data_IF_627067244654
#
_entry.id   IF_627067244654
#
_cell.length_a   1.000
_cell.length_b   1.000
_cell.length_c   1.000
_cell.angle_alpha   90.00
_cell.angle_beta   90.00
_cell.angle_gamma   90.00
#
_symmetry.space_group_name_H-M   'P 1'
#
loop_
_entity.id
_entity.type
_entity.pdbx_description
1 polymer ?
#
# COMPACT_ATOMS: atom_id res chain seq x y z
N UNK A 1 12.12 -40.35 -8.93
CA UNK A 1 11.82 -38.68 -8.96
C UNK A 1 12.66 -37.54 -8.80
N UNK A 2 12.82 -37.12 -9.95
CA UNK A 2 14.06 -36.15 -10.34
C UNK A 2 13.21 -34.44 -9.42
N UNK A 3 13.93 -34.04 -8.29
CA UNK A 3 13.63 -33.38 -8.01
C UNK A 3 13.99 -31.99 -8.77
N UNK A 4 13.15 -31.56 -9.41
CA UNK A 4 13.54 -30.10 -10.42
C UNK A 4 14.45 -28.89 -9.14
N UNK A 5 15.74 -28.92 -9.54
CA UNK A 5 16.62 -28.04 -8.27
C UNK A 5 16.39 -26.29 -9.90
N UNK A 6 16.18 -25.47 -8.76
CA UNK A 6 16.48 -23.89 -9.20
C UNK A 6 17.63 -23.79 -10.18
N UNK A 7 18.10 -22.74 -10.76
CA UNK A 7 19.35 -22.22 -11.04
C UNK A 7 20.94 -22.18 -10.42
N UNK A 8 20.47 -22.49 -8.84
CA UNK A 8 21.31 -22.68 -8.06
C UNK A 8 21.66 -23.28 -7.02
N UNK A 9 21.28 -24.52 -7.58
CA UNK A 9 20.99 -26.12 -6.77
C UNK A 9 20.39 -26.44 -5.54
N UNK A 10 19.47 -25.32 -5.10
CA UNK A 10 18.34 -25.73 -4.20
C UNK A 10 16.90 -26.53 -4.79
N UNK A 11 17.12 -27.47 -3.82
CA UNK A 11 15.61 -27.86 -3.72
C UNK A 11 14.43 -27.25 -3.53
N UNK A 12 13.37 -27.36 -4.70
CA UNK A 12 12.34 -26.68 -4.75
C UNK A 12 11.36 -27.37 -4.50
N UNK A 13 10.79 -27.95 -3.18
CA UNK A 13 9.89 -28.80 -2.95
C UNK A 13 9.15 -27.12 -2.16
N UNK A 14 8.11 -27.32 -2.76
CA UNK A 14 6.99 -26.61 -2.77
C UNK A 14 6.01 -26.84 -1.51
N UNK A 15 5.82 -25.93 -0.17
CA UNK A 15 4.95 -25.86 0.59
C UNK A 15 3.70 -25.44 0.38
N UNK A 16 2.80 -26.33 0.47
CA UNK A 16 1.58 -25.67 0.84
C UNK A 16 0.66 -26.14 2.29
N UNK A 17 0.33 -24.51 2.16
CA UNK A 17 -0.14 -24.49 4.05
C UNK A 17 -1.96 -23.88 3.67
N UNK A 18 -2.45 -24.47 4.38
CA UNK A 18 -3.89 -24.21 4.39
C UNK A 18 -4.07 -22.44 4.45
N UNK A 19 -5.42 -21.94 3.49
CA UNK A 19 -5.05 -20.28 3.31
C UNK A 19 -6.00 -19.82 4.63
N UNK A 20 -5.38 -19.31 4.89
CA UNK A 20 -5.45 -18.31 6.62
C UNK A 20 -7.29 -18.03 6.47
N UNK A 21 -8.54 -18.24 6.87
CA UNK A 21 -9.68 -17.91 6.67
C UNK A 21 -10.87 -18.96 5.18
N UNK A 22 -9.97 -19.66 5.22
CA UNK A 22 -10.02 -20.70 3.84
C UNK A 22 -9.69 -22.10 4.52
N UNK A 23 -9.68 -22.51 5.53
CA UNK A 23 -8.49 -23.66 5.60
C UNK A 23 -8.76 -25.10 5.14
N UNK A 24 -10.59 -25.49 5.30
CA UNK A 24 -11.20 -26.47 4.79
C UNK A 24 -11.33 -26.35 3.38
N UNK A 25 -11.25 -25.02 2.57
CA UNK A 25 -11.67 -25.20 1.05
C UNK A 25 -10.65 -24.61 0.14
N UNK A 26 -8.98 -24.38 0.73
CA UNK A 26 -8.14 -23.92 -0.22
C UNK A 26 -6.53 -23.84 0.41
N UNK A 27 -5.49 -24.14 -0.17
CA UNK A 27 -3.87 -24.13 0.13
C UNK A 27 -3.54 -22.96 -0.93
N UNK A 28 -2.53 -22.50 0.05
CA UNK A 28 -1.61 -21.29 -0.86
C UNK A 28 0.01 -21.79 -0.53
N UNK A 29 0.88 -21.79 -1.51
CA UNK A 29 2.29 -22.38 -1.87
C UNK A 29 2.89 -21.36 -1.61
N UNK A 30 4.03 -21.68 -0.89
CA UNK A 30 5.09 -20.47 -0.32
C UNK A 30 5.86 -19.78 -2.00
N UNK A 31 5.43 -20.48 -3.15
CA UNK A 31 5.61 -20.10 -4.24
C UNK A 31 4.21 -19.28 -4.99
N UNK A 32 3.52 -18.94 -4.68
CA UNK A 32 2.38 -17.89 -4.49
C UNK A 32 1.64 -18.99 -5.87
N UNK A 33 1.35 -19.83 -5.62
CA UNK A 33 0.17 -20.93 -6.58
C UNK A 33 -1.19 -21.09 -4.88
N UNK A 34 -2.50 -21.48 -5.90
CA UNK A 34 -3.15 -21.52 -5.12
C UNK A 34 -4.41 -22.79 -5.16
N UNK A 35 -4.64 -23.53 -4.23
CA UNK A 35 -4.85 -24.58 -5.23
C UNK A 35 -6.43 -25.00 -3.99
N UNK A 36 -7.71 -25.64 -4.72
CA UNK A 36 -8.94 -26.10 -3.86
C UNK A 36 -8.55 -27.38 -3.29
N UNK A 37 -8.49 -27.43 -1.76
CA UNK A 37 -8.51 -29.00 -1.05
C UNK A 37 -9.76 -29.99 -1.48
N UNK A 38 -9.36 -31.05 -1.40
CA UNK A 38 -10.11 -32.54 -1.94
C UNK A 38 -10.93 -32.36 -1.06
N UNK A 39 -12.35 -32.20 -1.00
CA UNK A 39 -13.26 -32.71 0.11
C UNK A 39 -15.10 -33.12 -0.39
N UNK A 40 -15.52 -33.79 -0.23
CA UNK A 40 -16.41 -34.18 -0.33
C UNK A 40 -17.87 -33.36 0.76
N UNK A 41 -18.84 -32.75 -0.05
CA UNK A 41 -20.06 -32.35 0.39
C UNK A 41 -21.30 -32.74 -0.28
N UNK A 42 -22.64 -32.35 0.84
CA UNK A 42 -23.53 -33.04 0.77
C UNK A 42 -24.46 -31.31 0.16
N UNK A 43 -25.08 -31.32 -1.09
CA UNK A 43 -26.40 -30.27 -1.33
C UNK A 43 -27.37 -30.00 -0.33
N UNK A 44 -28.10 -29.48 -0.69
CA UNK A 44 -29.54 -29.05 0.02
C UNK A 44 -30.67 -30.42 -0.02
N UNK A 45 -30.15 -30.74 -1.53
CA UNK A 45 -31.27 -31.72 -2.46
C UNK A 45 -30.40 -33.46 -1.85
N UNK A 46 -29.58 -33.32 -0.69
CA UNK A 46 -28.92 -34.70 -0.55
C UNK A 46 -28.06 -35.41 -1.36
N UNK A 47 -27.78 -34.39 -2.73
CA UNK A 47 -26.73 -34.81 -3.85
C UNK A 47 -25.08 -34.74 -2.75
N UNK A 48 -24.35 -35.84 -2.78
CA UNK A 48 -23.42 -35.46 -2.97
C UNK A 48 -22.37 -35.33 -3.89
N UNK A 49 -21.41 -34.46 -3.46
CA UNK A 49 -20.89 -33.49 -4.53
C UNK A 49 -19.13 -34.01 -4.59
N UNK A 50 -18.25 -34.22 -5.19
CA UNK A 50 -16.58 -34.17 -4.96
C UNK A 50 -16.17 -33.24 -5.30
N UNK A 51 -15.37 -31.92 -4.80
CA UNK A 51 -14.44 -31.39 -5.31
C UNK A 51 -12.94 -31.70 -5.21
N UNK A 52 -12.55 -31.71 -6.63
CA UNK A 52 -11.22 -32.44 -6.54
C UNK A 52 -10.03 -31.35 -6.33
N UNK A 53 -9.14 -31.92 -6.33
CA UNK A 53 -7.67 -30.56 -5.96
C UNK A 53 -7.45 -30.41 -7.05
N UNK A 54 -7.59 -28.94 -6.98
CA UNK A 54 -6.86 -28.18 -8.78
C UNK A 54 -5.95 -26.79 -8.49
N UNK A 55 -5.46 -26.23 -8.73
CA UNK A 55 -4.38 -25.49 -9.25
C UNK A 55 -5.62 -24.38 -9.48
N UNK A 56 -6.07 -23.47 -9.08
CA UNK A 56 -7.02 -22.50 -9.23
C UNK A 56 -6.20 -21.41 -10.37
N UNK A 57 -6.80 -20.68 -11.20
CA UNK A 57 -6.45 -19.83 -12.53
C UNK A 57 -6.36 -18.30 -12.34
N UNK A 58 -5.43 -17.88 -12.18
CA UNK A 58 -4.84 -16.27 -11.56
C UNK A 58 -5.11 -15.52 -12.31
N UNK A 59 -6.23 -14.72 -11.99
CA UNK A 59 -6.21 -13.48 -12.65
C UNK A 59 -4.96 -12.28 -12.60
N UNK A 60 -5.62 -10.91 -13.33
CA UNK A 60 -4.66 -9.63 -13.16
C UNK A 60 -5.56 -8.54 -12.85
N UNK A 61 -5.43 -7.88 -11.68
CA UNK A 61 -6.01 -6.45 -11.00
C UNK A 61 -4.92 -5.61 -11.04
N UNK A 62 -5.06 -5.01 -11.65
CA UNK A 62 -4.42 -3.63 -11.48
C UNK A 62 -2.39 -3.96 -11.69
N UNK A 63 -1.67 -5.04 -12.26
CA UNK A 63 -0.77 -5.74 -11.90
C UNK A 63 -0.46 -6.67 -11.03
N UNK A 64 -1.42 -6.67 -10.00
CA UNK A 64 -1.29 -8.06 -9.02
C UNK A 64 -1.97 -9.15 -9.38
N UNK A 65 -1.65 -10.35 -9.10
CA UNK A 65 -2.48 -12.05 -9.16
C UNK A 65 -3.00 -11.97 -8.36
N UNK A 66 -4.25 -12.45 -8.67
CA UNK A 66 -5.65 -12.46 -7.94
C UNK A 66 -6.57 -13.84 -7.89
N UNK A 67 -6.88 -14.26 -7.34
CA UNK A 67 -7.96 -15.80 -7.23
C UNK A 67 -9.32 -15.18 -6.55
N UNK A 68 -10.40 -15.88 -7.25
CA UNK A 68 -11.63 -15.90 -6.62
C UNK A 68 -11.94 -17.01 -5.63
N UNK A 69 -12.07 -16.71 -4.30
CA UNK A 69 -12.05 -18.21 -3.52
C UNK A 69 -13.91 -18.09 -3.09
N UNK A 70 -14.15 -19.22 -3.21
CA UNK A 70 -15.96 -19.52 -2.76
C UNK A 70 -16.07 -20.55 -1.16
N UNK A 71 -16.45 -19.61 -0.18
CA UNK A 71 -16.79 -20.30 0.79
C UNK A 71 -17.99 -19.99 1.31
N UNK A 72 -18.80 -20.89 1.54
CA UNK A 72 -19.95 -21.00 2.10
C UNK A 72 -21.36 -20.02 1.10
N UNK A 73 -21.09 -20.43 0.00
CA UNK A 73 -21.90 -19.39 -1.20
C UNK A 73 -21.44 -17.66 -1.38
N UNK A 74 -20.56 -18.30 -0.49
CA UNK A 74 -19.71 -16.37 -0.66
C UNK A 74 -18.48 -16.64 -1.84
N UNK A 75 -18.64 -15.24 -2.54
CA UNK A 75 -17.33 -15.14 -3.44
C UNK A 75 -16.39 -13.97 -2.67
N UNK A 76 -15.12 -14.49 -2.52
CA UNK A 76 -14.20 -13.30 -2.30
C UNK A 76 -12.75 -12.88 -3.26
N UNK A 77 -12.56 -12.22 -3.88
CA UNK A 77 -11.59 -11.68 -4.61
C UNK A 77 -10.50 -11.15 -3.80
N UNK A 78 -9.14 -12.63 -3.58
CA UNK A 78 -8.10 -12.05 -2.98
C UNK A 78 -7.13 -11.69 -3.66
N UNK A 79 -6.28 -11.29 -3.02
CA UNK A 79 -4.74 -11.21 -3.98
C UNK A 79 -3.85 -12.06 -3.22
N UNK A 80 -3.01 -12.74 -4.63
CA UNK A 80 -2.16 -13.61 -4.06
C UNK A 80 -1.32 -13.52 -3.06
N UNK A 81 -0.29 -12.28 -3.22
CA UNK A 81 0.67 -12.01 -2.51
C UNK A 81 -0.24 -11.84 -0.65
N UNK A 82 -1.47 -10.99 -0.57
CA UNK A 82 -1.80 -11.23 0.37
C UNK A 82 -2.12 -12.64 1.03
N UNK A 83 -3.01 -13.49 0.29
CA UNK A 83 -2.94 -15.18 1.06
C UNK A 83 -1.62 -15.72 0.97
N UNK A 84 -0.21 -15.60 0.70
CA UNK A 84 0.60 -15.99 0.89
C UNK A 84 1.56 -16.02 2.32
N UNK A 85 1.47 -14.31 2.05
CA UNK A 85 2.30 -13.41 3.42
C UNK A 85 1.43 -13.81 4.55
N UNK A 86 -0.09 -13.94 4.46
CA UNK A 86 -1.20 -13.98 5.95
C UNK A 86 -1.06 -15.65 6.31
N UNK A 87 -0.38 -16.66 5.09
CA UNK A 87 -0.51 -18.10 5.44
C UNK A 87 0.57 -18.45 6.09
N UNK A 88 1.74 -17.45 5.64
CA UNK A 88 3.23 -18.12 5.68
C UNK A 88 4.03 -17.56 7.07
N UNK A 89 3.83 -15.87 6.89
CA UNK A 89 4.31 -14.89 8.25
C UNK A 89 3.26 -14.66 8.97
N UNK A 90 1.68 -14.56 9.10
CA UNK A 90 0.82 -14.41 10.36
C UNK A 90 0.31 -13.57 9.72
N UNK A 91 -0.64 -12.87 10.95
CA UNK A 91 -1.43 -11.91 10.71
C UNK A 91 -0.69 -9.95 10.08
N UNK A 92 -1.14 -9.42 10.20
CA UNK A 92 -0.66 -8.03 9.41
C UNK A 92 0.03 -7.25 10.35
N UNK A 93 1.55 -7.53 10.64
CA UNK A 93 1.99 -6.38 11.34
C UNK A 93 2.22 -4.93 11.05
N UNK A 94 2.16 -5.05 9.87
CA UNK A 94 1.84 -3.89 8.98
C UNK A 94 0.59 -3.66 7.68
N UNK A 95 0.81 -2.72 7.32
CA UNK A 95 -0.46 -2.04 6.54
C UNK A 95 -1.09 -2.79 4.89
N UNK A 96 0.85 -2.81 4.38
CA UNK A 96 0.99 -3.39 3.13
C UNK A 96 2.05 -4.55 2.83
N UNK A 97 1.76 -5.08 1.82
CA UNK A 97 2.72 -6.27 1.00
C UNK A 97 3.59 -5.30 0.25
N UNK A 98 5.00 -5.26 0.85
CA UNK A 98 6.11 -5.37 -0.43
C UNK A 98 5.98 -6.24 -0.86
N UNK A 99 6.87 -5.79 -2.52
CA UNK A 99 7.44 -7.19 -3.52
C UNK A 99 8.98 -6.76 -3.62
N UNK A 100 9.72 -7.09 -2.89
CA UNK A 100 11.16 -6.90 -2.41
C UNK A 100 12.10 -6.82 -4.13
N UNK A 101 11.69 -7.27 -5.48
CA UNK A 101 12.21 -6.95 -6.55
C UNK A 101 11.08 -5.95 -7.38
N UNK A 102 9.89 -5.74 -7.13
CA UNK A 102 9.17 -4.89 -7.72
C UNK A 102 8.51 -5.41 -8.35
N UNK A 103 8.27 -6.70 -8.69
CA UNK A 103 7.37 -7.42 -9.70
C UNK A 103 6.76 -7.49 -8.83
N UNK A 104 5.15 -7.22 -9.06
CA UNK A 104 3.65 -7.37 -8.31
C UNK A 104 3.24 -8.66 -8.73
N UNK A 105 3.52 -9.56 -9.71
CA UNK A 105 3.49 -10.80 -10.48
C UNK A 105 4.08 -11.80 -9.83
N UNK A 106 5.59 -11.48 -9.35
CA UNK A 106 6.19 -12.56 -8.43
C UNK A 106 5.91 -12.95 -7.20
N UNK A 107 5.08 -13.67 -6.67
CA UNK A 107 4.50 -13.66 -5.12
C UNK A 107 5.21 -15.11 -4.36
N UNK A 108 6.05 -15.57 -4.71
CA UNK A 108 7.34 -16.42 -4.13
C UNK A 108 7.21 -15.91 -2.84
N UNK A 109 7.24 -16.63 -1.79
CA UNK A 109 7.53 -16.19 0.25
C UNK A 109 8.69 -15.07 0.41
N UNK A 110 9.79 -15.46 -0.21
CA UNK A 110 10.85 -14.73 -0.18
C UNK A 110 11.01 -13.31 -0.76
N UNK A 111 10.27 -13.78 -1.53
CA UNK A 111 10.19 -11.91 -2.28
C UNK A 111 8.88 -11.10 -1.44
N UNK A 112 8.16 -11.63 -0.47
CA UNK A 112 7.36 -10.72 0.30
C UNK A 112 8.07 -10.38 1.09
N UNK A 113 7.17 -9.25 1.72
CA UNK A 113 7.17 -8.69 3.21
C UNK A 113 6.40 -7.90 3.55
N UNK A 114 6.03 -7.66 5.18
CA UNK A 114 4.60 -6.61 5.66
C UNK A 114 5.78 -5.53 5.78
N UNK A 115 4.85 -4.45 5.08
CA UNK A 115 6.05 -3.20 5.13
C UNK A 115 4.54 -1.97 5.33
N UNK A 116 4.86 -0.72 5.84
CA UNK A 116 4.19 0.42 6.01
C UNK A 116 4.22 1.19 4.61
N UNK A 117 3.35 2.47 4.28
CA UNK A 117 3.35 2.97 3.52
C UNK A 117 5.06 3.74 2.61
N UNK A 118 5.40 4.33 3.98
CA UNK A 118 6.50 4.73 3.88
C UNK A 118 7.41 4.23 3.47
N UNK A 119 7.86 2.88 4.18
CA UNK A 119 8.93 1.63 3.68
C UNK A 119 8.63 1.45 2.40
N UNK A 120 7.40 1.66 2.07
CA UNK A 120 6.93 0.90 0.42
C UNK A 120 7.07 1.57 -0.88
N UNK A 121 6.87 2.93 -0.04
CA UNK A 121 7.28 4.07 -1.06
C UNK A 121 8.48 4.64 -1.10
N UNK A 122 9.45 4.40 -0.29
CA UNK A 122 11.39 4.46 0.19
C UNK A 122 11.30 3.03 -1.24
N UNK A 123 11.20 2.59 -0.84
CA UNK A 123 11.40 0.81 -1.84
C UNK A 123 11.34 0.83 -3.01
N UNK A 124 9.81 1.40 -3.13
CA UNK A 124 9.49 2.15 -4.68
C UNK A 124 10.25 3.01 -5.53
N UNK A 125 10.90 4.26 -4.86
CA UNK A 125 11.76 5.33 -5.21
C UNK A 125 13.33 4.95 -5.38
N UNK A 126 14.09 4.03 -4.47
CA UNK A 126 15.80 3.58 -4.42
C UNK A 126 15.58 2.55 -5.23
N UNK A 127 14.58 1.95 -5.90
CA UNK A 127 14.64 0.84 -7.15
C UNK A 127 14.42 1.46 -8.10
N UNK A 128 13.68 2.82 -8.54
CA UNK A 128 13.65 3.36 -9.57
C UNK A 128 12.09 3.15 -10.12
N UNK A 129 11.16 2.73 -9.42
CA UNK A 129 10.11 2.09 -9.85
C UNK A 129 8.95 2.92 -9.93
N UNK A 130 9.10 3.90 -9.27
CA UNK A 130 8.68 5.34 -8.93
C UNK A 130 9.65 6.84 -9.03
N UNK A 131 9.68 7.47 -9.86
CA UNK A 131 10.49 8.59 -10.79
C UNK A 131 9.50 9.62 -9.63
N UNK A 132 10.57 10.54 -8.88
CA UNK A 132 9.81 11.45 -8.87
C UNK A 132 10.26 12.89 -9.57
N UNK A 133 9.16 13.25 -10.61
CA UNK A 133 9.13 14.28 -11.03
C UNK A 133 9.63 15.22 -10.65
N UNK A 134 11.18 15.86 -10.57
CA UNK A 134 11.88 16.87 -10.25
C UNK A 134 10.57 18.06 -10.76
N UNK A 135 9.95 18.18 -11.51
CA UNK A 135 8.95 18.91 -12.17
C UNK A 135 7.96 18.95 -10.90
N UNK A 136 7.37 18.42 -10.30
CA UNK A 136 6.28 18.46 -9.69
C UNK A 136 6.70 19.36 -7.76
N UNK A 137 8.49 18.43 -8.17
CA UNK A 137 8.93 19.14 -6.28
C UNK A 137 9.59 20.97 -6.73
N UNK A 138 9.99 21.00 -8.12
CA UNK A 138 9.68 22.80 -8.21
C UNK A 138 8.29 23.43 -8.78
N UNK A 139 7.50 22.76 -8.92
CA UNK A 139 5.75 23.22 -9.14
C UNK A 139 5.65 23.58 -7.31
N UNK A 140 5.62 22.14 -6.64
CA UNK A 140 5.36 22.82 -5.13
C UNK A 140 6.14 24.04 -4.72
N UNK A 141 7.93 23.39 -4.69
CA UNK A 141 8.54 24.46 -3.98
C UNK A 141 8.16 25.78 -4.52
N UNK A 142 7.75 25.96 -5.47
CA UNK A 142 7.33 27.98 -6.41
C UNK A 142 6.36 28.17 -5.98
N UNK A 143 4.87 27.19 -6.10
CA UNK A 143 3.48 27.56 -5.74
C UNK A 143 3.80 27.70 -3.96
N UNK A 144 4.66 27.15 -3.25
CA UNK A 144 4.76 27.17 -1.69
C UNK A 144 5.22 28.66 -1.82
N UNK A 145 6.70 28.92 -2.40
CA UNK A 145 7.07 30.22 -2.42
C UNK A 145 6.42 30.95 -2.81
N UNK A 146 5.22 30.93 -3.66
CA UNK A 146 4.59 32.11 -4.38
C UNK A 146 3.35 32.35 -2.95
N UNK A 147 3.41 31.54 -2.83
CA UNK A 147 2.31 31.73 -1.18
C UNK A 147 2.63 32.16 0.15
N UNK A 148 4.02 32.15 -0.07
CA UNK A 148 4.66 32.39 1.14
C UNK A 148 5.23 33.77 1.15
N UNK A 149 5.19 34.36 -0.04
CA UNK A 149 5.31 35.79 -0.03
C UNK A 149 4.76 36.90 0.16
N UNK A 150 4.47 37.24 1.66
CA UNK A 150 4.47 38.49 2.57
C UNK A 150 5.69 38.73 2.14
N UNK A 151 6.47 40.33 1.83
CA UNK A 151 7.31 40.83 2.26
C UNK A 151 7.85 40.45 3.57
N UNK A 152 9.02 40.77 4.03
CA UNK A 152 9.28 41.28 4.99
C UNK A 152 8.79 42.60 5.62
N UNK A 153 8.58 43.60 4.90
CA UNK A 153 7.94 44.86 5.52
C UNK A 153 6.61 44.73 5.52
N UNK A 154 5.86 43.95 4.89
CA UNK A 154 4.40 43.52 4.92
C UNK A 154 4.53 42.51 6.61
N UNK A 155 5.12 42.10 6.77
CA UNK A 155 5.60 41.50 8.18
C UNK A 155 5.52 42.13 9.00
N UNK A 156 6.68 43.20 9.31
CA UNK A 156 6.51 44.42 10.17
C UNK A 156 5.49 45.32 9.91
N UNK A 157 5.18 45.16 9.07
CA UNK A 157 3.43 46.52 9.21
C UNK A 157 2.57 45.14 10.34
N UNK A 158 2.43 44.61 9.78
CA UNK A 158 1.61 43.02 10.59
C UNK A 158 1.29 43.52 11.91
N UNK A 159 2.93 42.98 12.67
CA UNK A 159 3.28 43.14 13.96
C UNK A 159 3.35 44.23 14.44
N UNK A 160 3.48 45.50 13.91
CA UNK A 160 3.66 47.30 14.24
C UNK A 160 2.02 47.14 14.68
N UNK A 161 1.25 47.40 13.36
CA UNK A 161 0.12 47.98 13.35
C UNK A 161 -0.91 47.78 14.75
N UNK A 162 -1.30 49.09 15.15
CA UNK A 162 -2.14 48.84 16.24
C UNK A 162 -4.17 48.18 15.50
N UNK A 163 -3.91 48.32 14.16
CA UNK A 163 -5.45 47.42 13.75
C UNK A 163 -5.75 46.31 13.90
N UNK A 164 -7.00 46.26 13.92
CA UNK A 164 -7.44 44.91 14.18
C UNK A 164 -7.19 43.55 13.14
N UNK A 165 -7.43 42.57 13.35
CA UNK A 165 -6.63 41.36 12.79
C UNK A 165 -8.14 41.56 11.60
N UNK A 166 -9.26 41.84 11.54
CA UNK A 166 -10.04 41.94 10.72
C UNK A 166 -9.80 43.02 9.49
N UNK A 167 -9.16 44.09 10.32
CA UNK A 167 -8.85 45.12 8.79
C UNK A 167 -7.54 45.03 8.26
N UNK A 168 -6.80 44.62 9.06
CA UNK A 168 -5.49 44.05 8.73
C UNK A 168 -5.89 42.61 7.11
N UNK A 169 -6.57 41.93 7.62
CA UNK A 169 -6.76 40.96 6.83
C UNK A 169 -7.68 41.31 5.75
N UNK A 170 -8.55 42.18 5.77
CA UNK A 170 -9.27 42.61 4.52
C UNK A 170 -7.94 43.67 3.72
N UNK A 171 -7.34 44.94 4.20
CA UNK A 171 -6.57 45.23 3.32
C UNK A 171 -5.04 44.93 2.75
N UNK A 172 -4.95 43.48 3.15
CA UNK A 172 -3.63 43.06 2.56
C UNK A 172 -4.30 41.17 1.84
N UNK A 173 -5.37 41.77 1.12
CA UNK A 173 -6.43 39.99 1.03
C UNK A 173 -5.47 38.85 1.30
N UNK A 174 -6.05 38.99 2.69
CA UNK A 174 -5.49 37.50 3.52
C UNK A 174 -5.98 37.33 5.05
N UNK A 175 -6.25 35.66 5.19
CA UNK A 175 -6.87 35.85 6.17
C UNK A 175 -6.73 36.10 7.37
N UNK A 176 -7.88 36.25 8.10
CA UNK A 176 -7.91 36.59 9.72
C UNK A 176 -6.71 35.98 10.95
N UNK A 177 -6.72 34.47 10.60
CA UNK A 177 -5.93 33.33 11.08
C UNK A 177 -4.39 33.65 10.33
N UNK A 178 -4.01 33.97 9.85
CA UNK A 178 -2.49 34.53 9.03
C UNK A 178 -2.36 35.60 9.84
N UNK A 179 -3.03 36.32 9.60
CA UNK A 179 -2.62 38.12 10.59
C UNK A 179 -2.16 37.64 11.61
N UNK A 180 -3.29 36.54 12.78
CA UNK A 180 -2.90 36.34 13.91
C UNK A 180 -1.49 35.18 14.45
N UNK A 181 -1.46 34.35 13.51
CA UNK A 181 -0.03 33.69 13.56
C UNK A 181 0.86 34.31 12.98
N UNK A 182 1.19 35.47 12.67
CA UNK A 182 2.04 36.60 11.97
C UNK A 182 2.13 37.42 13.60
N UNK A 183 1.09 38.20 14.00
CA UNK A 183 1.54 38.75 15.24
C UNK A 183 2.26 38.02 16.37
N UNK A 184 1.53 36.42 16.59
CA UNK A 184 1.83 35.71 17.58
C UNK A 184 3.43 34.92 17.23
N UNK A 185 3.97 35.45 16.19
CA UNK A 185 5.63 35.06 15.69
C UNK A 185 5.77 33.33 15.38
N UNK A 186 3.94 32.91 15.34
CA UNK A 186 4.33 31.63 14.65
C UNK A 186 4.13 31.11 13.45
N UNK A 187 4.28 32.21 12.68
CA UNK A 187 4.59 32.22 11.05
C UNK A 187 5.14 33.25 10.72
N UNK A 188 6.56 32.79 10.10
CA UNK A 188 7.50 34.25 9.63
C UNK A 188 8.40 34.29 10.69
N UNK A 189 8.85 33.61 11.62
CA UNK A 189 9.72 33.76 13.28
C UNK A 189 10.93 34.05 12.76
N UNK A 190 11.66 33.88 11.86
CA UNK A 190 12.83 34.31 11.04
C UNK A 190 12.65 35.99 10.95
N UNK A 191 11.68 36.65 10.57
CA UNK A 191 11.61 38.30 10.06
C UNK A 191 11.54 38.70 11.65
N UNK A 192 12.50 39.76 11.99
CA UNK A 192 12.72 40.51 12.89
C UNK A 192 11.83 41.38 12.68
#
# INVERSE_FOLDING_TARGET
DIIPLNNKGYDMTENWKQCKGFEEYYEVSDLGRVRTVAREFVKSNSRKCIVKERILAQGNVRGYKSVTLKCDGVRKDMRVHRLVVMTFIGEPSKEMVNHIDGDKTNNVLSNLEWATRSENELHAYNNGLKKSTDLHKSRTSESNKARRALSDETIRYIRSSELSQYKLADELGISRASVGLIRQRKRYADVA
#
